data_IF_930663042939
#
_entry.id   IF_930663042939
#
_cell.length_a   1.000
_cell.length_b   1.000
_cell.length_c   1.000
_cell.angle_alpha   90.00
_cell.angle_beta   90.00
_cell.angle_gamma   90.00
#
_symmetry.space_group_name_H-M   'P 1'
#
loop_
_entity.id
_entity.type
_entity.pdbx_description
1 polymer ?
#
# COMPACT_ATOMS: atom_id res chain seq x y z
N UNK A 1 48.19 3.48 22.79
CA UNK A 1 47.63 3.08 21.60
C UNK A 1 46.29 2.58 21.10
N UNK A 2 46.16 1.33 21.84
CA UNK A 2 44.65 0.36 21.90
C UNK A 2 43.73 1.21 22.30
N UNK A 3 43.66 2.23 23.25
CA UNK A 3 42.13 2.96 23.22
C UNK A 3 41.71 3.61 22.14
N UNK A 4 42.66 4.69 21.27
CA UNK A 4 42.54 5.23 20.62
C UNK A 4 41.61 4.27 18.96
N UNK A 5 42.33 3.22 18.81
CA UNK A 5 41.69 2.72 17.56
C UNK A 5 40.11 2.21 18.33
N UNK A 6 40.05 1.80 19.21
CA UNK A 6 38.33 2.04 19.49
C UNK A 6 37.72 3.17 19.35
N UNK A 7 37.96 4.30 19.65
CA UNK A 7 37.05 5.85 19.59
C UNK A 7 37.02 6.19 17.72
N UNK A 8 38.39 5.52 17.25
CA UNK A 8 38.50 5.78 15.66
C UNK A 8 37.38 4.91 14.94
N UNK A 9 36.80 3.44 15.67
CA UNK A 9 36.16 2.64 15.01
C UNK A 9 35.00 3.26 15.41
N UNK A 10 34.56 3.43 16.53
CA UNK A 10 33.03 4.34 16.71
C UNK A 10 32.49 5.03 16.37
N UNK A 11 33.36 6.03 15.66
CA UNK A 11 33.76 7.27 14.91
C UNK A 11 33.19 7.17 13.24
N UNK A 12 33.63 6.01 12.74
CA UNK A 12 33.36 5.24 11.43
C UNK A 12 31.87 4.79 11.49
N UNK A 13 31.40 4.31 12.60
CA UNK A 13 30.03 3.75 12.38
C UNK A 13 29.18 4.51 12.55
N UNK A 14 29.31 5.59 13.23
CA UNK A 14 28.29 6.63 12.95
C UNK A 14 27.97 7.26 12.29
N UNK A 15 29.14 7.43 11.16
CA UNK A 15 28.91 7.98 9.46
C UNK A 15 28.69 7.18 8.90
N UNK A 16 28.47 5.73 9.28
CA UNK A 16 27.19 4.76 8.43
C UNK A 16 25.82 4.98 8.42
N UNK A 17 25.34 5.45 9.45
CA UNK A 17 24.26 5.56 10.26
C UNK A 17 23.02 6.81 9.73
N UNK A 18 24.15 8.04 9.21
CA UNK A 18 23.55 8.99 8.70
C UNK A 18 23.47 9.05 7.28
N UNK A 19 23.34 8.18 6.52
CA UNK A 19 23.16 7.74 4.96
C UNK A 19 22.03 7.36 4.56
N UNK A 20 21.03 7.04 5.60
CA UNK A 20 19.38 6.68 5.17
C UNK A 20 18.28 8.02 5.54
N UNK A 21 18.53 8.75 5.46
CA UNK A 21 17.78 9.63 5.10
C UNK A 21 17.55 9.86 3.34
N UNK A 22 17.31 9.11 2.90
CA UNK A 22 16.72 9.09 1.41
C UNK A 22 15.02 10.07 1.67
N UNK A 23 15.49 11.43 1.55
CA UNK A 23 14.71 12.16 0.86
C UNK A 23 14.13 11.22 -0.16
N UNK A 24 13.42 10.11 -0.31
CA UNK A 24 13.02 9.44 -1.30
C UNK A 24 12.84 10.00 -2.44
N UNK A 25 13.55 10.06 -3.81
CA UNK A 25 12.76 10.87 -4.61
C UNK A 25 11.80 9.66 -5.28
N UNK A 26 10.68 9.93 -4.81
CA UNK A 26 9.59 8.87 -5.00
C UNK A 26 9.83 8.33 -6.34
N UNK A 27 9.38 6.77 -7.04
CA UNK A 27 9.50 6.27 -8.46
C UNK A 27 8.55 7.31 -9.40
N UNK A 28 7.60 7.88 -9.06
CA UNK A 28 6.63 8.41 -9.87
C UNK A 28 7.39 9.68 -9.93
N UNK A 29 8.26 10.87 -9.25
CA UNK A 29 8.69 12.12 -9.52
C UNK A 29 9.72 12.11 -10.28
N UNK A 30 9.67 10.99 -10.99
CA UNK A 30 10.62 10.69 -12.51
C UNK A 30 10.18 10.51 -13.99
N UNK A 31 8.38 10.33 -13.68
CA UNK A 31 7.81 9.84 -14.82
C UNK A 31 7.31 10.95 -15.61
N UNK A 32 8.46 11.45 -17.05
CA UNK A 32 7.57 12.39 -17.42
C UNK A 32 6.62 12.53 -18.65
N UNK A 33 5.63 12.79 -18.64
CA UNK A 33 4.67 12.89 -19.48
C UNK A 33 5.41 13.11 -20.82
N UNK A 34 4.97 12.78 -22.21
CA UNK A 34 5.18 12.83 -23.29
C UNK A 34 4.11 12.36 -24.27
N UNK A 35 4.34 12.55 -25.38
CA UNK A 35 3.30 12.28 -26.23
C UNK A 35 3.20 10.80 -26.85
N UNK A 36 4.47 9.87 -26.37
CA UNK A 36 4.64 8.70 -26.76
C UNK A 36 3.75 7.67 -25.66
N UNK A 37 3.95 8.27 -24.42
CA UNK A 37 3.55 7.36 -23.35
C UNK A 37 2.17 7.84 -22.69
N UNK A 38 2.28 9.07 -23.45
CA UNK A 38 0.48 9.51 -22.45
C UNK A 38 -0.81 8.51 -22.61
N UNK A 39 -1.09 7.46 -23.76
CA UNK A 39 -2.10 6.73 -23.77
C UNK A 39 -1.90 5.59 -22.86
N UNK A 40 -0.83 4.92 -23.02
CA UNK A 40 -0.59 3.95 -22.11
C UNK A 40 -0.55 4.19 -20.08
N UNK A 41 -0.14 5.78 -19.86
CA UNK A 41 0.08 6.35 -18.67
C UNK A 41 -1.73 6.65 -18.47
N UNK A 42 -2.45 7.10 -19.28
CA UNK A 42 -3.95 7.54 -18.56
C UNK A 42 -4.71 5.88 -18.63
N UNK A 43 -4.53 4.62 -19.59
CA UNK A 43 -5.02 3.80 -19.41
C UNK A 43 -4.54 3.20 -18.13
N UNK A 44 -3.16 2.89 -17.22
CA UNK A 44 -2.84 2.80 -15.91
C UNK A 44 -3.52 3.15 -15.32
N UNK A 45 -3.23 4.89 -14.77
CA UNK A 45 -4.04 6.02 -13.72
C UNK A 45 -5.48 5.26 -13.69
N UNK A 46 -6.08 5.53 -14.91
CA UNK A 46 -7.86 5.14 -14.68
C UNK A 46 -7.62 3.80 -14.09
N UNK A 47 -7.00 2.16 -14.10
CA UNK A 47 -6.81 1.10 -13.47
C UNK A 47 -6.45 1.28 -12.33
N UNK A 48 -5.67 1.58 -11.90
CA UNK A 48 -4.73 2.32 -10.36
C UNK A 48 -6.33 2.70 -9.73
N UNK A 49 -6.61 3.83 -10.64
CA UNK A 49 -7.83 4.17 -9.33
C UNK A 49 -9.25 3.46 -9.12
N UNK A 50 -9.32 2.30 -10.39
CA UNK A 50 -10.60 1.27 -10.01
C UNK A 50 -9.80 0.23 -9.08
N UNK A 51 -8.41 -0.13 -8.57
CA UNK A 51 -8.06 -0.87 -7.79
C UNK A 51 -8.06 -0.17 -6.39
N UNK A 52 -7.54 0.86 -6.27
CA UNK A 52 -7.40 1.97 -5.12
C UNK A 52 -9.15 1.54 -4.47
N UNK A 53 -10.09 1.93 -4.98
CA UNK A 53 -11.60 2.40 -5.34
C UNK A 53 -12.06 0.82 -4.13
N UNK A 54 -11.61 -0.60 -5.10
CA UNK A 54 -11.69 -1.44 -4.53
C UNK A 54 -11.52 -2.33 -3.30
N UNK A 55 -9.99 -1.45 -3.15
CA UNK A 55 -8.93 -1.98 -1.34
C UNK A 55 -9.20 -1.39 -0.63
N UNK A 56 -10.09 -0.21 -0.62
CA UNK A 56 -11.09 0.98 0.30
C UNK A 56 -12.36 0.45 0.36
N UNK A 57 -12.69 -0.44 -0.70
CA UNK A 57 -13.89 -1.25 0.28
C UNK A 57 -13.94 -2.16 0.79
N UNK A 58 -12.82 -3.17 0.69
CA UNK A 58 -12.36 -4.28 1.28
C UNK A 58 -11.89 -4.02 3.00
N UNK A 59 -11.08 -2.91 3.00
CA UNK A 59 -10.62 -2.29 3.69
C UNK A 59 -11.53 -1.25 4.78
N UNK A 60 -12.70 -0.82 3.95
CA UNK A 60 -13.55 0.02 4.80
C UNK A 60 -14.41 -1.21 5.74
N UNK A 61 -14.96 -2.42 4.84
CA UNK A 61 -15.50 -3.57 5.75
C UNK A 61 -14.61 -3.81 6.65
N UNK A 62 -13.40 -4.31 6.68
CA UNK A 62 -12.27 -4.79 7.29
C UNK A 62 -12.39 -3.76 8.64
N UNK A 63 -11.91 -2.29 8.53
CA UNK A 63 -11.92 -1.63 9.71
C UNK A 63 -13.59 -1.31 10.41
N UNK A 64 -14.76 -1.33 9.75
CA UNK A 64 -15.62 -1.35 10.42
C UNK A 64 -15.74 -2.38 11.17
N UNK A 65 -16.11 -4.15 10.77
CA UNK A 65 -15.75 -4.85 11.48
C UNK A 65 -15.13 -5.78 12.96
N UNK A 66 -13.72 -4.89 12.84
CA UNK A 66 -12.74 -4.56 13.52
C UNK A 66 -13.37 -3.41 15.00
N UNK A 67 -14.13 -2.06 14.44
CA UNK A 67 -15.16 -1.43 15.05
C UNK A 67 -16.28 -2.06 15.91
N UNK A 68 -16.80 -2.83 15.60
CA UNK A 68 -17.84 -3.99 15.58
C UNK A 68 -17.56 -4.57 16.71
N UNK A 69 -16.07 -5.20 16.87
CA UNK A 69 -15.30 -5.61 18.01
C UNK A 69 -15.11 -4.89 19.38
N UNK A 70 -14.34 -3.60 18.95
CA UNK A 70 -14.67 -2.35 20.02
C UNK A 70 -15.53 -2.07 20.66
N UNK A 71 -16.99 -1.76 19.95
CA UNK A 71 -17.70 -1.59 20.17
C UNK A 71 -18.90 -2.63 20.78
N UNK A 72 -18.20 -3.74 20.67
CA UNK A 72 -18.84 -4.87 20.94
C UNK A 72 -20.38 -5.32 20.01
N UNK A 73 -20.60 -3.98 19.02
CA UNK A 73 -21.69 -4.81 18.12
C UNK A 73 -21.67 -6.09 17.52
N UNK A 74 -20.27 -6.28 17.33
CA UNK A 74 -20.14 -7.53 16.77
C UNK A 74 -19.45 -8.71 17.50
N UNK A 75 -20.11 -10.09 17.27
CA UNK A 75 -19.56 -10.71 18.07
C UNK A 75 -18.75 -12.00 17.27
N UNK A 76 -17.52 -13.11 17.56
CA UNK A 76 -16.28 -13.30 16.85
C UNK A 76 -16.81 -13.77 15.50
N UNK A 77 -18.03 -14.75 15.81
CA UNK A 77 -18.60 -15.02 14.39
C UNK A 77 -19.12 -14.03 12.69
N UNK A 78 -19.90 -12.69 13.52
CA UNK A 78 -20.34 -12.19 12.84
C UNK A 78 -19.30 -11.02 12.37
N UNK A 79 -17.84 -11.14 13.18
CA UNK A 79 -16.50 -10.33 12.22
C UNK A 79 -15.89 -11.65 11.20
N UNK A 80 -16.05 -12.85 11.32
CA UNK A 80 -15.77 -14.26 11.41
C UNK A 80 -16.18 -14.17 9.52
N UNK A 81 -17.79 -13.82 9.82
CA UNK A 81 -18.51 -14.04 8.53
C UNK A 81 -18.19 -12.81 7.38
N UNK A 82 -17.74 -11.79 8.34
CA UNK A 82 -17.59 -10.07 7.81
C UNK A 82 -16.46 -10.12 6.60
N UNK A 83 -15.00 -10.48 7.71
CA UNK A 83 -13.71 -11.13 6.94
C UNK A 83 -13.80 -12.07 5.34
N UNK A 84 -14.61 -13.33 6.07
CA UNK A 84 -14.47 -14.05 5.19
C UNK A 84 -15.08 -13.63 3.87
N UNK A 85 -15.91 -12.47 3.66
CA UNK A 85 -16.69 -12.22 2.74
C UNK A 85 -16.03 -11.17 1.88
N UNK A 86 -14.66 -11.18 2.66
CA UNK A 86 -13.79 -9.77 1.77
C UNK A 86 -12.04 -10.47 1.10
N UNK A 87 -12.16 -11.91 1.82
CA UNK A 87 -11.01 -12.34 1.63
C UNK A 87 -11.36 -12.84 -0.04
N UNK A 88 -12.26 -13.40 -0.71
CA UNK A 88 -12.26 -14.04 -2.02
C UNK A 88 -11.87 -12.57 -2.91
N UNK A 89 -13.08 -11.19 -2.46
CA UNK A 89 -12.81 -10.20 -3.38
C UNK A 89 -10.96 -9.45 -3.37
N UNK A 90 -10.55 -10.05 -2.10
CA UNK A 90 -9.38 -9.15 -1.95
C UNK A 90 -8.15 -10.26 -2.84
N UNK A 91 -8.28 -11.23 -2.70
CA UNK A 91 -7.56 -12.21 -3.64
C UNK A 91 -8.03 -12.01 -5.10
N UNK A 92 -8.89 -12.10 -5.57
CA UNK A 92 -9.52 -11.64 -6.98
C UNK A 92 -8.40 -9.97 -7.65
N UNK A 93 -8.64 -9.11 -6.52
CA UNK A 93 -8.03 -7.97 -6.91
C UNK A 93 -6.12 -8.24 -6.80
N UNK A 94 -5.93 -8.91 -5.66
CA UNK A 94 -4.38 -9.32 -6.32
C UNK A 94 -4.09 -9.57 -7.29
N UNK A 95 -4.64 -10.65 -7.92
CA UNK A 95 -4.57 -11.47 -9.28
C UNK A 95 -4.70 -10.53 -10.28
N UNK A 96 -5.97 -9.46 -10.42
CA UNK A 96 -6.28 -8.79 -11.26
C UNK A 96 -4.47 -7.86 -11.59
N UNK A 97 -3.95 -6.96 -10.21
CA UNK A 97 -3.21 -5.74 -10.31
C UNK A 97 -1.58 -7.27 -10.92
N UNK A 98 -1.59 -8.43 -10.69
CA UNK A 98 -0.31 -8.84 -10.80
C UNK A 98 -0.38 -9.61 -11.84
N UNK A 99 -1.74 -9.53 -12.82
CA UNK A 99 -1.81 -9.67 -14.08
C UNK A 99 -1.69 -8.30 -15.37
N UNK A 100 -0.94 -7.48 -14.61
CA UNK A 100 -1.09 -6.16 -15.16
C UNK A 100 0.05 -6.13 -15.73
N UNK A 101 0.47 -6.48 -17.37
CA UNK A 101 1.47 -6.16 -17.97
C UNK A 101 2.01 -4.47 -18.05
N UNK A 102 2.93 -3.59 -17.25
CA UNK A 102 3.17 -2.38 -17.01
C UNK A 102 4.25 -2.30 -18.22
N UNK A 103 4.71 -1.19 -18.82
CA UNK A 103 5.86 -0.73 -19.08
C UNK A 103 6.95 -0.09 -18.04
N UNK A 104 8.04 -0.61 -18.40
CA UNK A 104 8.92 -0.45 -17.78
C UNK A 104 9.39 0.40 -16.49
N UNK A 105 8.72 1.57 -17.34
CA UNK A 105 9.30 3.09 -16.33
C UNK A 105 7.91 3.20 -15.13
N UNK A 106 6.61 2.08 -15.65
CA UNK A 106 5.26 1.93 -14.32
C UNK A 106 5.94 0.99 -13.39
N UNK A 107 7.09 0.16 -13.59
CA UNK A 107 7.09 -0.99 -13.21
C UNK A 107 7.91 -0.95 -11.17
N UNK A 108 7.90 -0.15 -11.12
CA UNK A 108 8.64 0.24 -9.44
C UNK A 108 6.90 0.52 -8.83
N UNK A 109 6.30 1.51 -9.59
CA UNK A 109 4.90 1.83 -8.92
C UNK A 109 4.12 0.85 -9.13
N UNK A 110 4.08 0.00 -10.17
CA UNK A 110 3.40 -1.23 -9.87
C UNK A 110 3.66 -1.93 -8.90
N UNK A 111 5.09 -2.07 -8.81
CA UNK A 111 5.50 -3.27 -7.14
C UNK A 111 4.95 -3.04 -6.08
N UNK A 112 5.00 -1.32 -6.03
CA UNK A 112 4.69 -0.67 -4.63
C UNK A 112 3.35 -1.11 -4.28
N UNK A 113 1.97 -1.04 -5.46
CA UNK A 113 0.94 -1.19 -5.52
C UNK A 113 1.11 -3.08 -5.54
N UNK A 114 1.42 -3.59 -5.76
CA UNK A 114 0.86 -5.20 -5.55
C UNK A 114 1.98 -5.54 -4.16
N UNK A 115 2.65 -4.88 -3.61
CA UNK A 115 3.33 -5.06 -2.19
C UNK A 115 1.99 -4.58 -1.41
N UNK A 116 1.48 -3.29 -1.36
CA UNK A 116 0.57 -2.79 -0.66
C UNK A 116 -0.61 -4.05 -0.13
N UNK A 117 -1.55 -4.28 -2.00
CA UNK A 117 -2.65 -4.96 -2.01
C UNK A 117 -2.07 -5.89 -0.67
N UNK A 118 -1.49 -7.15 -1.20
CA UNK A 118 -0.39 -8.30 -0.74
C UNK A 118 -0.63 -8.14 0.76
N UNK A 119 -0.52 -7.14 1.33
CA UNK A 119 -0.22 -6.76 2.60
C UNK A 119 -1.72 -6.58 2.82
N UNK A 120 -2.60 -6.13 2.53
CA UNK A 120 -4.17 -5.81 2.90
C UNK A 120 -4.79 -7.28 2.87
N UNK A 121 -4.32 -7.54 1.89
CA UNK A 121 -5.28 -9.99 1.83
C UNK A 121 -4.76 -10.32 2.87
N UNK A 122 -3.15 -9.97 3.06
CA UNK A 122 -2.45 -11.03 4.56
C UNK A 122 -3.06 -10.38 6.26
N UNK A 123 -3.67 -9.00 5.99
CA UNK A 123 -4.33 -8.56 7.06
C UNK A 123 -5.40 -9.36 7.50
N UNK A 124 -6.94 -9.00 5.75
CA UNK A 124 -7.43 -10.28 6.37
C UNK A 124 -7.39 -12.04 6.60
N UNK A 125 -6.58 -12.34 6.40
CA UNK A 125 -6.06 -13.96 6.65
C UNK A 125 -5.27 -14.04 8.19
N UNK A 126 -4.75 -13.04 8.48
CA UNK A 126 -4.26 -12.81 9.64
C UNK A 126 -5.64 -12.81 10.85
N UNK A 127 -6.56 -11.54 10.34
CA UNK A 127 -7.94 -11.36 11.14
C UNK A 127 -8.61 -12.99 10.68
N UNK A 128 -8.71 -13.66 9.88
CA UNK A 128 -9.42 -14.81 9.82
C UNK A 128 -8.92 -15.85 10.67
N UNK A 129 -7.34 -15.84 10.93
CA UNK A 129 -6.87 -16.83 11.69
C UNK A 129 -7.65 -16.45 12.92
N UNK A 130 -7.22 -15.72 13.11
CA UNK A 130 -7.48 -15.37 14.85
C UNK A 130 -8.67 -15.23 14.95
N UNK A 131 -9.81 -15.30 14.34
CA UNK A 131 -11.21 -15.38 14.29
C UNK A 131 -11.32 -17.28 14.57
N UNK A 132 -10.81 -17.85 13.98
CA UNK A 132 -11.20 -19.12 13.75
C UNK A 132 -10.35 -19.89 15.32
N UNK A 133 -9.81 -19.14 15.55
CA UNK A 133 -8.97 -19.69 17.34
C UNK A 133 -9.77 -19.16 18.32
N UNK A 134 -10.92 -20.14 18.73
CA UNK A 134 -11.93 -20.34 19.94
C UNK A 134 -11.29 -19.44 21.33
N UNK A 135 -10.22 -20.17 21.54
CA UNK A 135 -9.48 -20.35 22.55
C UNK A 135 -8.67 -18.86 22.34
N UNK A 136 -8.65 -17.99 22.16
CA UNK A 136 -7.58 -16.90 22.13
C UNK A 136 -8.27 -15.47 21.75
N UNK A 137 -8.41 -14.45 22.25
CA UNK A 137 -9.15 -13.15 22.07
C UNK A 137 -8.39 -12.66 20.64
N UNK A 138 -9.21 -12.51 19.76
CA UNK A 138 -8.74 -11.89 18.88
C UNK A 138 -7.90 -10.01 18.96
N UNK A 139 -6.49 -10.41 18.63
CA UNK A 139 -5.85 -8.95 18.84
C UNK A 139 -6.42 -7.82 17.74
N UNK A 140 -7.34 -7.05 18.80
CA UNK A 140 -7.78 -5.88 17.75
C UNK A 140 -7.07 -4.78 17.51
N UNK A 141 -5.66 -4.45 18.58
CA UNK A 141 -4.86 -3.73 18.83
C UNK A 141 -4.21 -3.82 17.47
N UNK A 142 -3.19 -4.96 17.28
CA UNK A 142 -2.59 -5.68 16.24
C UNK A 142 -3.63 -5.56 15.14
N UNK A 143 -4.49 -5.52 14.86
CA UNK A 143 -5.48 -5.64 13.60
C UNK A 143 -5.67 -3.94 13.06
N UNK A 144 -5.40 -2.88 14.28
CA UNK A 144 -6.21 -2.04 13.72
C UNK A 144 -4.34 -1.05 13.51
N UNK A 145 -3.54 -1.30 14.26
CA UNK A 145 -2.12 -1.33 13.97
C UNK A 145 -1.72 -1.17 12.22
N UNK A 146 -2.06 -2.40 12.00
CA UNK A 146 -1.88 -3.03 10.40
C UNK A 146 -2.64 -2.25 9.47
N UNK A 147 -3.89 -1.92 9.86
CA UNK A 147 -4.79 -1.59 9.28
C UNK A 147 -3.96 0.07 9.06
N UNK A 148 -3.71 0.64 9.81
CA UNK A 148 -3.39 1.92 9.84
C UNK A 148 -1.94 2.15 8.85
N UNK A 149 -1.04 1.30 8.96
CA UNK A 149 0.27 1.07 7.83
C UNK A 149 -0.16 0.92 6.61
N UNK A 150 -1.02 -0.19 6.45
CA UNK A 150 -1.51 -0.34 4.83
C UNK A 150 -2.28 1.21 4.50
N UNK A 151 -3.16 2.44 5.43
CA UNK A 151 -3.58 3.54 5.04
C UNK A 151 -2.48 4.59 5.10
N UNK A 152 -1.25 4.39 5.59
CA UNK A 152 -0.14 5.22 4.98
C UNK A 152 0.48 4.57 3.86
N UNK A 153 0.41 3.57 3.62
CA UNK A 153 1.17 3.58 1.99
C UNK A 153 -0.03 3.59 1.21
N UNK A 154 -1.33 3.75 1.18
CA UNK A 154 -2.32 4.01 0.42
C UNK A 154 -1.74 5.54 -0.07
N UNK A 155 -1.95 6.33 1.13
CA UNK A 155 -1.90 7.92 0.97
C UNK A 155 -0.44 8.12 0.10
N UNK A 156 0.66 7.32 0.70
CA UNK A 156 1.91 7.58 -0.72
C UNK A 156 1.69 7.53 -2.06
N UNK A 157 1.51 6.33 -1.88
CA UNK A 157 0.84 6.33 -3.29
C UNK A 157 -0.21 6.71 -4.12
N UNK A 158 -1.36 7.45 -3.43
CA UNK A 158 -2.44 8.40 -3.66
C UNK A 158 -1.36 9.90 -4.04
N UNK A 159 -0.42 9.76 -2.90
CA UNK A 159 0.35 10.85 -3.63
C UNK A 159 1.04 11.19 -4.88
N UNK A 160 1.95 9.71 -5.01
CA UNK A 160 2.67 9.83 -6.12
C UNK A 160 1.70 9.75 -7.23
N UNK A 161 0.54 8.99 -7.58
CA UNK A 161 -0.37 9.19 -8.63
C UNK A 161 -0.62 10.69 -9.14
N UNK A 162 -0.98 11.43 -8.12
CA UNK A 162 -1.83 12.58 -7.50
C UNK A 162 -0.73 13.53 -8.73
N UNK A 163 0.28 13.22 -8.51
CA UNK A 163 1.45 14.02 -9.47
C UNK A 163 1.76 13.28 -10.69
N UNK A 164 1.42 12.27 -10.80
CA UNK A 164 1.05 11.82 -12.68
C UNK A 164 -0.19 12.28 -13.37
N UNK A 165 -1.36 12.64 -12.40
CA UNK A 165 -2.63 13.08 -12.99
C UNK A 165 -2.58 14.44 -13.33
N UNK A 166 -1.38 15.40 -12.34
CA UNK A 166 -1.32 16.81 -12.61
C UNK A 166 -0.75 16.91 -13.96
N UNK A 167 0.41 15.95 -14.41
CA UNK A 167 1.46 16.23 -15.40
C UNK A 167 0.34 15.93 -17.26
N UNK A 168 -0.40 14.48 -16.70
CA UNK A 168 -1.04 14.44 -17.67
C UNK A 168 -2.36 15.33 -18.14
N UNK A 169 -2.82 15.87 -17.37
CA UNK A 169 -3.75 17.30 -17.12
C UNK A 169 -2.59 18.24 -17.99
N UNK A 170 -2.12 18.45 -17.91
CA UNK A 170 -1.26 19.71 -18.06
C UNK A 170 -0.45 19.42 -19.95
N UNK A 171 -0.37 17.99 -19.83
CA UNK A 171 -0.29 17.75 -21.27
C UNK A 171 -1.52 18.10 -22.05
N UNK A 172 -2.19 17.54 -21.91
CA UNK A 172 -4.00 17.46 -22.55
C UNK A 172 -3.97 19.25 -22.78
N UNK A 173 -3.69 20.24 -21.78
CA UNK A 173 -4.11 21.62 -22.13
C UNK A 173 -3.07 22.18 -22.97
N UNK A 174 -2.14 21.85 -22.87
CA UNK A 174 -0.50 22.36 -23.94
C UNK A 174 -0.85 21.76 -25.42
N UNK A 175 -1.64 20.63 -25.52
CA UNK A 175 -1.44 20.09 -27.31
C UNK A 175 -2.59 20.92 -27.78
N UNK A 176 -3.77 21.58 -26.95
CA UNK A 176 -5.10 22.22 -27.41
C UNK A 176 -4.60 23.72 -27.72
N UNK A 177 -3.13 24.28 -27.93
CA UNK A 177 -2.61 25.23 -28.28
C UNK A 177 -2.33 25.59 -29.64
#
# INVERSE_FOLDING_TARGET
>A
MKKYIFLSLLLCFTLVMTGCSSKGKTASGKLKVTEENKSYLDIYEKSLQGYVLEMNAILKTFNNSVDGLYTQQYSREQFKTAIKGTIEKSNALVTEIESVDVKPELFEANQSLIAMVNRSHQLLLNAIDMANKEDTDIDKDYLRSEYMDIKIQQAEIANQWKILREELEIAEQGANQ
#
